data_IF_645373549673
#
_entry.id   IF_645373549673
#
_cell.length_a   1.000
_cell.length_b   1.000
_cell.length_c   1.000
_cell.angle_alpha   90.00
_cell.angle_beta   90.00
_cell.angle_gamma   90.00
#
_symmetry.space_group_name_H-M   'P 1'
#
loop_
_entity.id
_entity.type
_entity.pdbx_description
1 polymer ?
#
# COMPACT_ATOMS: atom_id res chain seq x y z
N UNK A 1 -15.62 37.74 -32.10
CA UNK A 1 -14.37 37.69 -31.47
C UNK A 1 -13.86 36.76 -30.89
N UNK A 2 -14.01 36.05 -30.72
CA UNK A 2 -14.38 34.58 -29.83
C UNK A 2 -13.85 33.55 -30.87
N UNK A 3 -13.69 33.59 -32.04
CA UNK A 3 -12.80 32.37 -33.09
C UNK A 3 -11.34 32.89 -33.25
N UNK A 4 -11.30 34.74 -33.30
CA UNK A 4 -9.51 35.18 -32.99
C UNK A 4 -8.64 34.39 -31.50
N UNK A 5 -9.39 34.52 -30.64
CA UNK A 5 -8.98 33.90 -29.39
C UNK A 5 -9.06 32.66 -29.44
N UNK A 6 -9.67 31.87 -29.88
CA UNK A 6 -9.25 30.56 -29.94
C UNK A 6 -8.31 30.18 -31.08
N UNK A 7 -7.98 30.50 -31.93
CA UNK A 7 -7.41 30.16 -32.75
C UNK A 7 -5.54 30.41 -32.16
N UNK A 8 -5.81 32.10 -31.41
CA UNK A 8 -4.88 32.34 -30.74
C UNK A 8 -4.05 31.33 -29.49
N UNK A 9 -4.76 31.12 -28.70
CA UNK A 9 -4.89 30.34 -27.57
C UNK A 9 -4.03 28.58 -28.39
N UNK A 10 -4.34 28.10 -29.68
CA UNK A 10 -4.15 26.61 -30.20
C UNK A 10 -2.64 26.97 -30.59
N UNK A 11 -2.15 28.25 -31.35
CA UNK A 11 -1.14 28.45 -31.79
C UNK A 11 0.12 28.86 -30.60
N UNK A 12 -0.34 29.46 -29.20
CA UNK A 12 0.45 29.44 -28.04
C UNK A 12 0.18 28.17 -27.81
N UNK A 13 -0.38 26.94 -27.45
CA UNK A 13 -0.28 25.59 -27.07
C UNK A 13 0.81 24.85 -27.54
N UNK A 14 0.85 24.85 -28.95
CA UNK A 14 1.72 24.35 -30.37
C UNK A 14 2.86 24.68 -30.32
N UNK A 15 3.02 25.93 -30.29
CA UNK A 15 4.13 26.05 -29.59
C UNK A 15 5.29 25.74 -28.70
N UNK A 16 4.46 25.51 -27.71
CA UNK A 16 4.69 25.09 -26.13
C UNK A 16 5.07 23.68 -26.13
N UNK A 17 4.33 22.59 -27.17
CA UNK A 17 4.42 21.31 -27.36
C UNK A 17 5.54 21.27 -27.98
N UNK A 18 5.88 21.81 -29.22
CA UNK A 18 7.02 21.76 -30.20
C UNK A 18 8.41 22.11 -29.24
N UNK A 19 8.50 23.30 -28.15
CA UNK A 19 9.71 23.49 -27.58
C UNK A 19 9.95 22.90 -26.59
N UNK A 20 9.01 21.88 -25.94
CA UNK A 20 9.13 20.92 -25.22
C UNK A 20 9.85 19.63 -25.46
N UNK A 21 9.40 19.32 -26.65
CA UNK A 21 9.62 18.03 -27.31
C UNK A 21 11.29 18.68 -28.09
N UNK A 22 11.91 19.49 -28.16
CA UNK A 22 13.11 19.71 -28.62
C UNK A 22 13.99 19.77 -27.35
N UNK A 23 13.82 20.30 -26.22
CA UNK A 23 13.96 20.11 -24.79
C UNK A 23 14.60 18.94 -24.33
N UNK A 24 13.68 17.86 -24.27
CA UNK A 24 13.59 16.14 -24.38
C UNK A 24 14.19 15.85 -25.34
N UNK A 25 14.60 15.82 -26.49
CA UNK A 25 15.57 15.52 -27.66
C UNK A 25 17.02 16.08 -27.25
N UNK A 26 17.24 17.62 -26.59
CA UNK A 26 18.86 17.61 -26.16
C UNK A 26 19.03 16.84 -24.91
N UNK A 27 18.00 16.33 -24.13
CA UNK A 27 18.24 15.53 -22.83
C UNK A 27 18.94 14.20 -23.66
N UNK A 28 18.54 13.46 -24.26
CA UNK A 28 18.74 12.16 -25.00
C UNK A 28 20.05 12.30 -25.53
N UNK A 29 20.64 13.03 -26.17
CA UNK A 29 21.94 12.95 -27.27
C UNK A 29 23.23 12.66 -26.45
N UNK A 30 22.96 12.22 -25.12
CA UNK A 30 24.47 12.15 -24.75
C UNK A 30 24.33 11.12 -24.11
N UNK A 31 25.18 9.44 -24.54
CA UNK A 31 25.46 8.31 -23.87
C UNK A 31 25.79 6.99 -24.97
N UNK A 32 26.81 6.74 -25.06
CA UNK A 32 27.27 6.15 -25.98
C UNK A 32 28.13 5.51 -25.43
N UNK A 33 27.92 4.13 -24.94
CA UNK A 33 29.28 3.00 -24.69
C UNK A 33 30.64 3.34 -24.42
N UNK A 34 31.36 2.93 -23.26
CA UNK A 34 31.81 1.56 -23.12
C UNK A 34 32.58 1.29 -22.05
N UNK A 35 32.99 -0.50 -22.07
CA UNK A 35 33.01 -1.41 -21.11
C UNK A 35 34.83 -0.73 -21.09
N UNK A 36 35.11 -1.41 -19.37
CA UNK A 36 35.77 -1.81 -18.60
C UNK A 36 35.77 -1.87 -16.98
N UNK A 37 36.15 -3.37 -16.84
CA UNK A 37 36.30 -4.11 -15.44
C UNK A 37 37.99 -3.51 -14.93
N UNK A 38 37.30 -3.22 -13.65
CA UNK A 38 38.36 -3.12 -12.34
C UNK A 38 38.07 -2.98 -11.25
N UNK A 39 37.48 -4.14 -9.90
CA UNK A 39 37.39 -4.70 -8.84
C UNK A 39 38.28 -3.74 -7.95
N UNK A 40 37.81 -2.87 -7.33
CA UNK A 40 37.91 -2.36 -5.94
C UNK A 40 37.15 -2.06 -4.51
N UNK A 41 36.89 -3.10 -3.79
CA UNK A 41 36.33 -2.45 -1.93
C UNK A 41 36.52 -1.49 -1.53
N UNK A 42 35.13 -0.89 -1.61
CA UNK A 42 35.37 0.29 -0.37
C UNK A 42 33.67 0.13 0.09
N UNK A 43 33.41 -0.01 1.41
CA UNK A 43 31.93 0.20 2.09
C UNK A 43 31.40 2.30 1.96
N UNK A 44 30.49 2.40 1.61
CA UNK A 44 29.93 3.67 2.48
C UNK A 44 28.22 3.02 2.15
N UNK A 45 27.66 3.07 3.28
CA UNK A 45 26.27 3.00 3.39
C UNK A 45 25.19 4.15 2.32
N UNK A 46 24.47 3.83 1.77
CA UNK A 46 23.48 4.49 1.14
C UNK A 46 22.33 3.73 0.95
N UNK A 47 21.14 3.78 2.01
CA UNK A 47 19.90 3.58 1.97
C UNK A 47 19.66 3.32 0.82
N UNK A 48 19.86 2.55 -0.35
CA UNK A 48 18.74 2.52 -1.04
C UNK A 48 17.87 1.49 -0.72
N UNK A 49 16.20 1.23 0.08
CA UNK A 49 15.42 0.40 -0.24
C UNK A 49 15.03 0.11 -1.15
N UNK A 50 15.86 -0.94 -1.78
CA UNK A 50 15.11 -1.61 -3.14
C UNK A 50 13.74 -2.12 -2.87
N UNK A 51 12.84 -2.07 -3.85
CA UNK A 51 11.85 -2.34 -4.26
C UNK A 51 11.68 -4.29 -3.92
N UNK A 52 12.54 -4.41 -3.39
CA UNK A 52 12.78 -6.06 -3.09
C UNK A 52 12.31 -6.54 -1.45
N UNK A 53 12.19 -5.69 -0.96
CA UNK A 53 12.07 -6.37 0.23
C UNK A 53 10.51 -5.97 0.52
N UNK A 54 9.66 -5.92 0.05
CA UNK A 54 7.90 -6.03 -0.28
C UNK A 54 7.64 -6.73 -1.16
N UNK A 55 7.68 -8.46 -0.99
CA UNK A 55 7.41 -8.91 -1.74
C UNK A 55 6.26 -9.57 -0.65
N UNK A 56 5.01 -9.18 -1.46
CA UNK A 56 3.51 -9.94 -0.74
C UNK A 56 3.10 -10.93 -1.59
N UNK A 57 4.38 -11.16 -2.68
CA UNK A 57 3.68 -12.50 -4.02
C UNK A 57 3.19 -14.06 -3.02
N UNK A 58 3.64 -14.13 -1.76
CA UNK A 58 2.99 -15.31 -1.45
C UNK A 58 1.65 -15.01 -0.52
N UNK A 59 1.84 -14.01 -0.59
CA UNK A 59 -0.13 -13.01 -0.02
C UNK A 59 -1.33 -13.71 -0.54
N UNK A 60 -2.30 -14.21 -0.27
CA UNK A 60 -3.32 -13.65 -1.74
C UNK A 60 -4.23 -12.27 -1.33
N UNK A 61 -4.03 -11.77 -3.00
CA UNK A 61 -4.15 -10.42 -3.10
C UNK A 61 -5.74 -10.15 -3.22
N UNK A 62 -6.40 -9.33 -2.17
CA UNK A 62 -7.80 -9.27 -2.34
C UNK A 62 -8.50 -7.63 -2.36
N UNK A 63 -9.56 -7.29 -3.16
CA UNK A 63 -10.24 -6.22 -3.18
C UNK A 63 -10.86 -5.95 -1.45
N UNK A 64 -11.70 -5.24 -1.75
CA UNK A 64 -12.42 -4.40 -0.29
C UNK A 64 -13.76 -5.53 -0.39
N UNK A 65 -14.28 -6.16 -1.49
CA UNK A 65 -15.36 -6.85 -1.11
C UNK A 65 -14.72 -8.15 -1.03
N UNK A 66 -13.68 -9.07 -0.94
CA UNK A 66 -13.27 -10.02 -1.09
C UNK A 66 -12.54 -9.90 0.40
N UNK A 67 -12.23 -8.65 1.12
CA UNK A 67 -12.41 -8.66 2.20
C UNK A 67 -13.14 -8.43 3.30
N UNK A 68 -14.29 -8.16 3.03
CA UNK A 68 -15.72 -8.10 3.42
C UNK A 68 -16.05 -9.79 3.43
N UNK A 69 -15.82 -10.14 2.90
CA UNK A 69 -16.49 -11.88 2.36
C UNK A 69 -15.50 -12.88 3.63
N UNK A 70 -14.23 -12.43 3.80
CA UNK A 70 -13.52 -13.20 5.06
C UNK A 70 -14.47 -13.19 6.42
N UNK A 71 -15.04 -12.11 6.67
CA UNK A 71 -16.51 -12.09 7.84
C UNK A 71 -17.52 -12.87 7.28
N UNK A 72 -17.86 -13.81 6.27
CA UNK A 72 -18.91 -14.47 6.40
C UNK A 72 -18.42 -16.15 6.06
N UNK A 73 -17.01 -16.47 6.46
CA UNK A 73 -16.54 -17.47 6.01
C UNK A 73 -16.00 -18.46 7.86
N UNK A 74 -16.51 -19.31 7.82
CA UNK A 74 -16.21 -20.51 8.97
C UNK A 74 -14.57 -20.62 8.79
N UNK A 75 -13.90 -20.03 10.10
CA UNK A 75 -12.50 -20.63 10.71
C UNK A 75 -11.94 -19.49 10.72
N UNK A 76 -10.24 -18.71 10.84
CA UNK A 76 -9.32 -18.12 10.73
C UNK A 76 -9.11 -17.99 9.50
N UNK A 77 -8.68 -16.19 9.64
CA UNK A 77 -8.37 -15.49 8.55
C UNK A 77 -7.78 -14.54 9.39
N UNK A 78 -6.49 -14.30 8.36
CA UNK A 78 -5.53 -13.02 8.57
C UNK A 78 -5.59 -11.86 7.21
N UNK A 79 -6.25 -10.93 7.64
CA UNK A 79 -5.92 -10.24 6.54
C UNK A 79 -5.19 -9.16 7.22
N UNK A 80 -3.97 -8.51 6.36
CA UNK A 80 -2.71 -7.19 6.22
C UNK A 80 -3.08 -5.99 5.26
N UNK A 81 -2.94 -4.85 6.09
CA UNK A 81 -3.16 -4.05 4.77
C UNK A 81 -2.22 -3.14 5.01
N UNK A 82 -1.54 -3.05 3.86
CA UNK A 82 -0.55 -2.15 3.69
C UNK A 82 -0.34 -1.83 2.46
N UNK A 83 0.65 -0.89 1.97
CA UNK A 83 1.48 -0.82 0.74
C UNK A 83 2.60 -0.61 0.80
N UNK A 84 3.43 -0.59 -0.21
CA UNK A 84 4.75 -0.77 -1.03
C UNK A 84 5.53 0.23 -0.49
N UNK A 85 4.93 1.67 -0.33
CA UNK A 85 5.12 2.93 -0.50
C UNK A 85 5.64 3.34 1.49
N UNK A 86 4.90 2.51 2.47
CA UNK A 86 4.85 2.51 3.43
C UNK A 86 6.26 1.81 4.44
N UNK A 87 7.14 3.14 4.96
CA UNK A 87 8.41 2.29 4.98
C UNK A 87 8.33 1.24 6.66
N UNK A 88 7.75 1.10 6.78
CA UNK A 88 7.17 0.13 8.07
C UNK A 88 6.59 -1.00 7.57
N UNK A 89 5.51 -1.17 6.76
CA UNK A 89 5.37 -2.26 5.67
C UNK A 89 6.36 -3.24 5.05
N UNK A 90 7.26 -2.15 4.41
CA UNK A 90 8.55 -2.90 3.96
C UNK A 90 9.17 -3.60 5.09
N UNK A 91 9.25 -3.29 5.95
CA UNK A 91 10.02 -3.80 7.31
C UNK A 91 9.39 -4.89 7.44
N UNK A 92 7.84 -5.13 7.67
CA UNK A 92 6.79 -5.86 8.52
C UNK A 92 6.38 -6.90 7.49
N UNK A 93 6.36 -6.86 5.86
CA UNK A 93 6.27 -7.85 4.97
C UNK A 93 6.96 -8.78 5.32
N UNK A 94 8.60 -9.17 5.18
CA UNK A 94 9.50 -9.99 5.15
C UNK A 94 9.23 -10.83 6.87
N UNK A 95 8.91 -10.22 7.45
CA UNK A 95 8.79 -11.25 9.14
C UNK A 95 7.30 -11.99 9.07
N UNK A 96 5.99 -11.15 8.38
CA UNK A 96 4.97 -12.01 8.09
C UNK A 96 4.98 -12.76 6.97
N UNK A 97 5.86 -12.69 5.99
CA UNK A 97 5.98 -13.97 4.94
C UNK A 97 6.62 -14.88 5.96
N UNK A 98 8.14 -15.04 6.67
CA UNK A 98 8.40 -15.95 7.30
C UNK A 98 7.18 -16.53 8.62
N UNK A 99 6.93 -16.27 9.41
CA UNK A 99 5.49 -16.49 9.85
C UNK A 99 4.55 -17.38 9.23
N UNK A 100 3.90 -16.65 8.25
CA UNK A 100 2.56 -17.58 7.80
C UNK A 100 3.76 -18.47 6.85
N UNK A 101 4.91 -18.72 6.69
CA UNK A 101 5.31 -19.79 6.10
C UNK A 101 5.81 -21.09 7.07
N UNK A 102 5.95 -20.30 8.63
CA UNK A 102 6.22 -21.22 9.82
C UNK A 102 4.98 -21.83 10.68
N UNK A 103 3.75 -21.05 10.53
CA UNK A 103 2.36 -21.76 11.11
C UNK A 103 2.11 -21.91 10.18
N UNK A 104 1.96 -22.26 8.16
CA UNK A 104 1.51 -22.67 7.26
C UNK A 104 -0.04 -22.34 7.22
N UNK A 105 -0.10 -20.93 6.88
CA UNK A 105 -1.50 -20.52 6.78
C UNK A 105 -1.18 -19.41 5.85
N UNK A 106 -2.31 -18.75 5.23
CA UNK A 106 -2.15 -17.70 4.26
C UNK A 106 -2.55 -16.11 4.49
N UNK A 107 -2.15 -15.73 4.18
CA UNK A 107 -2.19 -14.33 4.27
C UNK A 107 -3.23 -13.79 3.35
N UNK A 108 -4.13 -12.93 3.54
CA UNK A 108 -4.88 -11.93 2.81
C UNK A 108 -4.32 -10.63 2.22
N UNK A 109 -4.26 -10.17 1.41
CA UNK A 109 -3.80 -8.71 1.37
C UNK A 109 -3.96 -8.00 0.82
N UNK A 110 -4.59 -6.37 1.09
CA UNK A 110 -5.29 -5.88 0.81
C UNK A 110 -4.22 -4.76 0.20
N UNK A 111 -4.41 -3.53 -0.81
CA UNK A 111 -3.28 -2.36 -1.20
C UNK A 111 -4.13 -1.38 -0.94
N UNK A 112 -3.89 -0.84 -0.29
CA UNK A 112 -4.00 0.73 0.33
C UNK A 112 -3.88 1.36 -1.18
N UNK A 113 -2.77 1.44 -1.42
CA UNK A 113 -2.99 2.40 -3.08
C UNK A 113 -3.81 1.53 -3.95
N UNK A 114 -4.69 0.63 -3.96
CA UNK A 114 -5.83 0.66 -4.63
C UNK A 114 -7.02 1.53 -3.98
N UNK A 115 -6.69 1.58 -2.70
CA UNK A 115 -8.19 2.48 -2.39
C UNK A 115 -7.60 3.75 -1.99
N UNK A 116 -6.60 4.12 -2.21
CA UNK A 116 -6.02 5.66 -1.72
C UNK A 116 -6.97 6.67 -2.34
N UNK A 117 -7.80 6.84 -3.31
CA UNK A 117 -9.01 7.87 -3.79
C UNK A 117 -9.89 8.50 -2.28
N UNK A 118 -10.24 7.46 -1.56
CA UNK A 118 -10.89 7.60 -0.64
C UNK A 118 -10.71 8.89 0.61
N UNK A 119 -8.95 9.16 0.24
CA UNK A 119 -8.37 10.22 0.95
C UNK A 119 -8.38 11.45 0.21
N UNK A 120 -8.72 11.52 -1.18
CA UNK A 120 -8.69 12.53 -1.95
C UNK A 120 -9.40 13.47 -1.44
N UNK A 121 -9.19 14.63 -1.44
CA UNK A 121 -9.42 15.78 -1.59
C UNK A 121 -10.76 16.29 -2.09
N UNK A 122 -10.82 16.29 -3.46
CA UNK A 122 -11.78 16.17 -4.60
C UNK A 122 -12.26 14.95 -4.22
N UNK A 123 -13.32 14.10 -4.46
CA UNK A 123 -13.89 13.27 -4.43
C UNK A 123 -14.62 13.30 -5.95
N UNK A 124 -14.53 12.27 -6.57
CA UNK A 124 -15.32 12.38 -7.62
C UNK A 124 -16.81 10.79 -6.97
N UNK A 125 -17.40 10.57 -7.85
CA UNK A 125 -18.56 9.50 -7.57
C UNK A 125 -17.87 8.29 -7.45
N UNK A 126 -17.00 7.91 -8.00
CA UNK A 126 -16.24 6.51 -7.77
C UNK A 126 -15.34 6.76 -6.36
N UNK A 127 -14.61 7.25 -6.43
CA UNK A 127 -14.04 7.89 -4.80
C UNK A 127 -15.41 7.44 -3.46
N UNK A 128 -16.60 8.47 -3.76
CA UNK A 128 -17.50 8.59 -3.29
C UNK A 128 -17.63 6.71 -3.01
N UNK A 129 -18.02 5.69 -3.82
CA UNK A 129 -18.51 4.37 -3.93
C UNK A 129 -17.41 3.91 -3.05
N UNK A 130 -15.91 3.77 -3.59
CA UNK A 130 -15.10 3.22 -3.22
C UNK A 130 -15.19 3.43 -1.52
N UNK A 131 -14.96 4.98 -0.85
CA UNK A 131 -15.25 4.89 0.21
C UNK A 131 -16.26 4.65 0.62
N UNK A 132 -17.58 4.18 0.51
CA UNK A 132 -18.52 3.56 1.55
C UNK A 132 -18.50 2.24 1.08
N UNK A 133 -17.72 1.37 0.02
CA UNK A 133 -17.18 0.12 0.30
C UNK A 133 -15.94 -0.36 1.60
N UNK A 134 -15.13 1.05 1.21
CA UNK A 134 -13.99 0.77 2.50
C UNK A 134 -14.92 1.08 3.88
N UNK A 135 -15.93 1.92 3.96
CA UNK A 135 -16.29 2.08 5.38
C UNK A 135 -17.06 1.02 6.00
N UNK A 136 -17.72 0.28 4.95
CA UNK A 136 -18.36 -1.46 5.43
C UNK A 136 -17.20 -2.02 6.19
N UNK A 137 -16.46 -2.05 5.50
CA UNK A 137 -15.19 -2.56 5.59
C UNK A 137 -14.80 -2.21 7.58
N UNK A 138 -14.56 -1.24 7.05
CA UNK A 138 -13.52 -0.56 8.43
C UNK A 138 -15.07 -0.69 9.43
N UNK A 139 -16.01 -1.07 9.69
CA UNK A 139 -17.33 -1.05 10.45
C UNK A 139 -17.16 -2.45 11.44
N UNK A 140 -16.33 -2.96 10.43
CA UNK A 140 -16.30 -4.98 11.03
C UNK A 140 -15.14 -4.46 11.94
N UNK A 141 -13.91 -3.79 11.30
CA UNK A 141 -12.86 -3.53 12.02
C UNK A 141 -12.70 -2.91 14.09
N UNK A 142 -13.99 -3.67 14.47
CA UNK A 142 -14.62 -2.89 15.52
C UNK A 142 -13.53 -3.75 16.99
N UNK A 143 -12.39 -3.63 16.78
CA UNK A 143 -11.15 -3.52 18.07
C UNK A 143 -10.54 -2.54 18.36
N UNK A 144 -10.08 -2.20 19.41
CA UNK A 144 -9.09 -1.15 20.24
C UNK A 144 -7.94 -1.33 19.36
N UNK A 145 -7.60 -0.34 18.90
CA UNK A 145 -6.23 -0.01 18.26
C UNK A 145 -5.50 1.16 18.41
N UNK A 146 -3.98 1.21 18.66
CA UNK A 146 -3.84 2.49 18.80
C UNK A 146 -2.26 2.75 18.11
N UNK A 147 -2.29 3.56 16.98
CA UNK A 147 -1.24 4.19 16.24
C UNK A 147 -0.52 5.56 16.65
N UNK A 148 0.94 5.70 16.72
CA UNK A 148 0.78 7.83 16.46
C UNK A 148 0.09 8.16 17.83
N UNK A 149 0.35 7.60 18.84
CA UNK A 149 -0.54 8.19 20.41
C UNK A 149 -1.77 8.30 20.26
N UNK A 150 -2.84 7.96 19.00
CA UNK A 150 -4.29 7.88 19.03
C UNK A 150 -4.64 6.52 19.55
N UNK A 151 -5.74 6.40 20.15
CA UNK A 151 -6.51 4.89 20.43
C UNK A 151 -7.94 5.31 20.04
N UNK A 152 -8.55 4.20 19.26
CA UNK A 152 -9.50 4.16 18.92
C UNK A 152 -9.85 2.49 18.20
N UNK A 153 -10.88 2.56 17.71
CA UNK A 153 -10.99 1.18 16.67
C UNK A 153 -10.35 1.11 15.94
N UNK A 154 -9.54 -0.11 15.31
CA UNK A 154 -9.17 -0.25 14.28
C UNK A 154 -9.43 -0.09 12.65
N UNK A 155 -10.79 -0.06 12.64
CA UNK A 155 -11.61 0.79 11.13
C UNK A 155 -11.32 2.33 11.48
N UNK A 156 -12.06 2.95 12.70
CA UNK A 156 -12.08 4.34 12.58
C UNK A 156 -10.28 4.93 12.22
N UNK A 157 -9.27 4.51 12.76
CA UNK A 157 -8.08 4.86 12.83
C UNK A 157 -7.48 4.78 11.39
N UNK A 158 -8.16 3.49 10.26
CA UNK A 158 -7.43 3.10 9.17
C UNK A 158 -8.40 4.05 8.10
N UNK A 159 -9.95 4.20 8.09
CA UNK A 159 -10.50 5.14 7.58
C UNK A 159 -10.33 6.49 7.28
N UNK A 160 -10.11 6.71 8.74
CA UNK A 160 -9.59 8.86 8.69
C UNK A 160 -8.25 8.69 8.68
N UNK A 161 -7.45 8.08 8.96
CA UNK A 161 -5.58 8.49 9.40
C UNK A 161 -4.88 7.46 8.20
N UNK A 162 -5.62 6.73 7.44
CA UNK A 162 -4.93 6.02 6.78
C UNK A 162 -3.72 5.25 7.10
N UNK A 163 -3.71 4.85 8.63
CA UNK A 163 -2.42 4.07 9.16
C UNK A 163 -1.95 2.72 8.80
N UNK A 164 -0.92 2.75 8.41
CA UNK A 164 -0.28 1.13 7.99
C UNK A 164 0.71 0.82 8.36
N UNK A 165 1.28 -0.56 8.52
CA UNK A 165 0.47 -1.35 7.87
C UNK A 165 -0.64 -1.67 9.50
N UNK A 166 -1.50 -2.29 8.81
CA UNK A 166 -2.49 -3.31 10.10
C UNK A 166 -2.21 -4.50 9.55
N UNK A 167 -2.45 -5.46 10.75
CA UNK A 167 -2.92 -6.70 10.54
C UNK A 167 -3.76 -7.03 11.63
N UNK A 168 -5.06 -7.77 10.99
CA UNK A 168 -6.01 -8.25 11.63
C UNK A 168 -6.62 -9.81 11.91
N UNK A 169 -6.55 -10.47 12.87
CA UNK A 169 -7.09 -12.03 12.26
C UNK A 169 -8.81 -11.72 12.95
N UNK A 170 -9.32 -12.47 11.64
CA UNK A 170 -10.64 -12.83 11.93
C UNK A 170 -10.97 -14.43 12.13
N UNK A 171 -11.84 -14.22 13.32
CA UNK A 171 -12.07 -15.95 13.36
C UNK A 171 -13.54 -15.84 13.47
N UNK A 172 -14.61 -16.50 12.79
CA UNK A 172 -15.74 -17.07 12.67
C UNK A 172 -16.36 -15.65 12.15
N UNK A 173 -16.10 -15.16 11.45
CA UNK A 173 -16.77 -14.03 11.08
C UNK A 173 -16.26 -12.67 12.25
N UNK A 174 -15.54 -12.77 13.30
CA UNK A 174 -15.48 -11.65 14.40
C UNK A 174 -13.44 -11.63 14.13
N UNK A 175 -13.56 -10.34 14.57
CA UNK A 175 -12.42 -9.58 14.58
C UNK A 175 -11.92 -9.92 15.94
N UNK A 176 -10.98 -11.38 15.80
CA UNK A 176 -10.54 -11.51 17.40
C UNK A 176 -9.11 -10.68 17.82
N UNK A 177 -8.43 -10.13 16.93
CA UNK A 177 -7.03 -9.85 17.29
C UNK A 177 -6.89 -8.59 15.91
N UNK A 178 -6.27 -7.56 16.56
CA UNK A 178 -5.92 -6.36 15.31
C UNK A 178 -4.72 -5.59 15.53
N UNK A 179 -3.70 -4.85 15.03
CA UNK A 179 -3.04 -4.00 15.66
C UNK A 179 -2.28 -2.80 14.29
N UNK A 180 -2.02 -1.99 14.77
CA UNK A 180 -0.74 -1.06 13.74
C UNK A 180 0.36 -1.47 14.18
N UNK A 181 1.21 -1.14 12.73
CA UNK A 181 2.55 -0.82 12.94
C UNK A 181 3.61 -2.43 13.08
N UNK A 182 4.60 -2.26 12.99
CA UNK A 182 5.90 -3.57 13.00
C UNK A 182 5.71 -4.45 14.35
N UNK A 183 5.87 -5.66 14.16
CA UNK A 183 5.67 -6.76 15.04
C UNK A 183 7.28 -7.23 15.15
N UNK A 184 7.85 -8.04 15.69
CA UNK A 184 8.82 -8.56 15.41
C UNK A 184 8.55 -10.47 15.17
N UNK A 185 9.22 -10.98 14.96
CA UNK A 185 8.74 -12.34 14.75
C UNK A 185 8.58 -13.14 15.46
N UNK A 186 9.37 -13.28 17.05
CA UNK A 186 8.56 -13.82 18.29
C UNK A 186 7.19 -13.50 18.43
N UNK A 187 7.42 -12.12 18.98
CA UNK A 187 5.66 -11.40 18.80
C UNK A 187 4.57 -11.37 18.01
N UNK A 188 5.38 -11.80 16.71
CA UNK A 188 3.96 -12.06 15.84
C UNK A 188 3.06 -13.48 15.89
N UNK A 189 4.52 -14.38 15.88
CA UNK A 189 4.30 -16.04 16.19
C UNK A 189 3.25 -15.78 17.21
N UNK A 190 3.89 -15.35 18.27
CA UNK A 190 3.00 -15.65 19.61
C UNK A 190 1.32 -15.33 19.47
N UNK A 191 1.14 -14.31 18.63
CA UNK A 191 -0.31 -13.61 18.66
C UNK A 191 -0.62 -14.36 17.76
N UNK A 192 -0.17 -15.02 16.73
CA UNK A 192 -1.08 -15.44 15.60
C UNK A 192 -1.45 -16.91 15.77
N UNK A 193 -0.12 -17.64 16.75
CA UNK A 193 -0.30 -19.27 17.48
C UNK A 193 -1.45 -19.40 18.37
N UNK A 194 -2.49 -18.24 19.20
CA UNK A 194 -2.71 -18.36 19.98
C UNK A 194 -5.10 -18.37 19.09
N UNK A 195 -4.68 -18.61 17.79
CA UNK A 195 -6.16 -18.40 16.85
C UNK A 195 -6.03 -19.32 15.51
N UNK A 196 -4.71 -19.73 15.15
CA UNK A 196 -4.70 -20.78 14.01
C UNK A 196 -4.69 -21.78 14.32
#
# INVERSE_FOLDING_TARGET
MEEKIRNLTFIVIFGFIIMFILIIGLYFKDGGSSNNSTKSSRSSSSSESSSSDYDVSQMKEVDVDDALALFDEEGTHVLYIGRSTCSVCVQFVPVLNEVQEDLDFKTNYLDVDAISSIWAKNKTDAAEEMYNQVKRLTDKLDIEASANGETDTLGNLFISKGFTPALVVIKDGKVVEGFFGYRDKDTLTGILEEYL
#
